data_IF_677549822148
#
_entry.id   IF_677549822148
#
_cell.length_a   1.000
_cell.length_b   1.000
_cell.length_c   1.000
_cell.angle_alpha   90.00
_cell.angle_beta   90.00
_cell.angle_gamma   90.00
#
_symmetry.space_group_name_H-M   'P 1'
#
loop_
_entity.id
_entity.type
_entity.pdbx_description
1 polymer ?
#
# COMPACT_ATOMS: atom_id res chain seq x y z
N UNK A 1 15.48 -11.19 17.69
CA UNK A 1 14.72 -10.26 16.48
C UNK A 1 13.45 -11.08 16.60
N UNK A 2 12.22 -10.72 16.42
CA UNK A 2 10.90 -11.17 16.36
C UNK A 2 10.91 -11.59 14.52
N UNK A 3 10.86 -12.57 13.84
CA UNK A 3 10.63 -13.60 12.61
C UNK A 3 9.90 -12.56 12.14
N UNK A 4 9.96 -12.42 10.38
CA UNK A 4 9.28 -11.88 9.80
C UNK A 4 7.95 -13.22 8.87
N UNK A 5 6.90 -12.86 9.26
CA UNK A 5 6.00 -13.84 8.23
C UNK A 5 5.57 -13.79 7.21
N UNK A 6 5.13 -12.74 6.75
CA UNK A 6 4.49 -12.06 5.74
C UNK A 6 4.57 -10.93 4.96
N UNK A 7 6.10 -10.32 4.45
CA UNK A 7 6.48 -9.30 3.65
C UNK A 7 5.84 -9.06 2.58
N UNK A 8 5.46 -8.16 2.70
CA UNK A 8 4.26 -7.60 1.52
C UNK A 8 4.98 -6.45 0.61
N UNK A 9 4.65 -5.50 1.49
CA UNK A 9 5.48 -3.90 0.66
C UNK A 9 6.54 -3.61 0.69
N UNK A 10 7.29 -3.07 0.03
CA UNK A 10 8.83 -2.41 -0.14
C UNK A 10 8.64 -1.34 -1.06
N UNK A 11 9.82 0.10 -0.21
CA UNK A 11 10.16 1.00 -1.41
C UNK A 11 11.27 1.57 -0.63
N UNK A 12 11.91 1.69 -1.08
CA UNK A 12 13.69 2.70 -1.15
C UNK A 12 13.67 3.72 -1.58
N UNK A 13 13.97 4.43 0.19
CA UNK A 13 14.29 6.17 -0.17
C UNK A 13 15.96 6.35 -1.11
N UNK A 14 15.68 6.71 -2.51
CA UNK A 14 16.26 6.73 -3.56
C UNK A 14 17.85 7.81 -3.14
N UNK A 15 18.04 8.65 -2.37
CA UNK A 15 18.95 9.15 -1.65
C UNK A 15 20.01 8.92 -0.64
N UNK A 16 19.14 7.79 0.37
CA UNK A 16 19.91 7.28 1.30
C UNK A 16 20.22 5.77 1.92
N UNK A 17 19.26 5.32 0.59
CA UNK A 17 19.12 3.82 -0.22
C UNK A 17 18.50 2.91 1.75
N UNK A 18 17.95 3.60 2.29
CA UNK A 18 17.19 3.21 3.54
C UNK A 18 15.78 2.19 2.81
N UNK A 19 15.68 1.24 3.27
CA UNK A 19 14.64 0.51 2.52
C UNK A 19 13.42 0.28 3.60
N UNK A 20 12.04 0.64 3.45
CA UNK A 20 10.74 0.92 4.06
C UNK A 20 10.04 -0.52 3.31
N UNK A 21 10.03 -0.81 4.62
CA UNK A 21 9.06 -2.52 4.19
C UNK A 21 7.63 -3.01 5.44
N UNK A 22 6.88 -3.53 4.85
CA UNK A 22 5.54 -4.14 5.58
C UNK A 22 6.00 -5.47 5.96
N UNK A 23 5.78 -5.88 7.42
CA UNK A 23 5.27 -7.61 7.62
C UNK A 23 3.63 -7.25 7.76
N UNK A 24 3.05 -7.79 6.93
CA UNK A 24 1.53 -7.86 7.11
C UNK A 24 0.81 -8.40 8.06
N UNK A 25 1.64 -9.69 8.55
CA UNK A 25 1.32 -10.14 9.97
C UNK A 25 1.78 -10.79 10.42
N UNK A 26 2.38 -9.96 11.87
CA UNK A 26 3.46 -10.74 12.67
C UNK A 26 3.43 -12.37 13.11
N UNK A 27 2.18 -13.21 12.62
CA UNK A 27 1.59 -14.13 13.15
C UNK A 27 1.45 -15.32 12.23
N UNK A 28 0.55 -15.10 10.92
CA UNK A 28 0.35 -15.45 9.77
C UNK A 28 1.13 -15.40 8.74
N UNK A 29 1.47 -16.64 7.98
CA UNK A 29 2.26 -16.43 6.37
C UNK A 29 1.05 -15.76 5.51
N UNK A 30 1.50 -15.98 4.32
CA UNK A 30 0.56 -15.84 3.29
C UNK A 30 -0.24 -17.05 3.02
N UNK A 31 -0.28 -18.35 3.11
CA UNK A 31 -0.93 -19.39 2.60
C UNK A 31 -2.07 -19.16 4.09
N UNK A 32 -1.87 -18.52 4.70
CA UNK A 32 -2.89 -18.37 6.18
C UNK A 32 -3.52 -17.19 5.80
N UNK A 33 -3.57 -16.82 4.50
CA UNK A 33 -3.96 -15.20 4.43
C UNK A 33 -6.09 -15.56 5.14
N UNK A 34 -6.44 -16.41 4.65
CA UNK A 34 -8.08 -16.37 4.60
C UNK A 34 -7.95 -16.62 6.45
N UNK A 35 -7.78 -17.39 7.01
CA UNK A 35 -7.41 -17.26 8.44
C UNK A 35 -6.96 -15.78 9.07
N UNK A 36 -6.18 -14.98 8.69
CA UNK A 36 -5.91 -13.69 9.29
C UNK A 36 -6.74 -12.59 9.13
N UNK A 37 -7.75 -12.90 7.88
CA UNK A 37 -8.69 -12.33 7.73
C UNK A 37 -9.93 -12.23 8.23
N UNK A 38 -10.54 -13.96 8.60
CA UNK A 38 -11.52 -14.23 9.23
C UNK A 38 -11.27 -13.50 10.89
N UNK A 39 -9.96 -13.83 11.34
CA UNK A 39 -9.82 -13.27 12.56
C UNK A 39 -9.53 -11.38 12.83
N UNK A 40 -9.29 -10.92 11.84
CA UNK A 40 -9.12 -9.51 11.74
C UNK A 40 -7.99 -8.93 12.07
N UNK A 41 -6.89 -10.02 11.60
CA UNK A 41 -5.69 -9.28 12.12
C UNK A 41 -4.84 -8.39 12.01
N UNK A 42 -4.51 -7.79 13.41
CA UNK A 42 -4.03 -6.21 13.43
C UNK A 42 -2.70 -6.42 14.11
N UNK A 43 -1.72 -7.23 13.46
CA UNK A 43 -0.44 -7.49 14.66
C UNK A 43 1.00 -7.10 13.22
N UNK A 44 0.38 -6.94 12.26
CA UNK A 44 1.14 -6.12 11.28
C UNK A 44 1.91 -5.02 11.44
N UNK A 45 3.39 -5.12 10.85
CA UNK A 45 4.26 -4.20 11.36
C UNK A 45 4.92 -3.41 9.93
N UNK A 46 5.24 -1.68 10.12
CA UNK A 46 6.10 -1.24 9.14
C UNK A 46 7.86 -0.93 10.09
N UNK A 47 8.53 -1.72 9.26
CA UNK A 47 9.70 -1.86 9.08
C UNK A 47 10.62 -0.70 8.57
N UNK A 48 12.08 -0.34 8.98
CA UNK A 48 12.64 0.10 8.28
C UNK A 48 14.06 -0.51 8.21
N UNK A 49 14.91 -0.94 7.20
CA UNK A 49 16.30 -1.02 7.12
C UNK A 49 16.92 0.12 6.80
N UNK A 50 17.84 0.23 7.67
CA UNK A 50 18.93 1.81 7.44
C UNK A 50 20.26 0.65 6.86
N UNK A 51 20.56 1.75 5.74
CA UNK A 51 21.60 1.10 4.89
C UNK A 51 23.01 1.05 5.36
N UNK A 52 23.06 2.26 5.96
CA UNK A 52 24.66 2.81 6.48
C UNK A 52 24.67 1.56 7.96
N UNK A 53 23.58 1.31 8.69
CA UNK A 53 24.23 1.06 10.28
C UNK A 53 23.67 -1.11 9.89
N UNK A 54 23.22 -1.54 8.73
CA UNK A 54 22.45 -2.47 8.67
C UNK A 54 21.57 -2.87 9.27
N UNK A 55 20.74 -2.27 9.92
CA UNK A 55 20.12 -2.68 10.98
C UNK A 55 18.59 -2.08 10.68
N UNK A 56 17.69 -3.55 10.99
CA UNK A 56 16.27 -3.11 10.77
C UNK A 56 15.33 -2.80 12.48
N UNK A 57 14.51 -1.83 12.16
CA UNK A 57 13.75 -0.84 12.98
C UNK A 57 12.87 -0.91 12.75
N UNK A 58 12.06 -1.93 13.45
CA UNK A 58 10.05 -1.53 14.00
C UNK A 58 9.81 0.09 14.47
N UNK A 59 9.57 0.82 13.04
CA UNK A 59 8.99 1.78 13.29
C UNK A 59 7.55 2.02 13.59
N UNK A 60 6.99 0.95 13.31
CA UNK A 60 5.16 0.83 13.50
C UNK A 60 4.54 -0.60 13.98
N UNK A 61 3.64 -0.27 14.92
CA UNK A 61 3.19 -1.79 15.01
C UNK A 61 1.74 -1.58 14.97
N UNK A 62 0.77 -3.28 15.42
CA UNK A 62 -1.09 -3.08 15.24
C UNK A 62 -1.28 -2.33 14.17
N UNK A 63 -0.45 -2.88 13.05
CA UNK A 63 -1.28 -2.17 11.66
C UNK A 63 -2.23 -3.65 10.85
N UNK A 64 -3.33 -3.51 10.38
CA UNK A 64 -4.11 -3.83 10.42
C UNK A 64 -4.20 -4.40 8.63
N UNK A 65 -3.29 -5.73 8.55
CA UNK A 65 -3.12 -6.57 7.40
C UNK A 65 -2.04 -5.10 6.37
N UNK A 66 -1.12 -4.86 6.95
CA UNK A 66 -0.14 -4.14 6.42
C UNK A 66 0.29 -4.07 4.91
N UNK A 67 -0.15 -4.01 3.93
CA UNK A 67 -0.19 -3.91 2.51
C UNK A 67 0.98 -3.50 1.62
N UNK A 68 0.92 -2.46 1.52
CA UNK A 68 1.45 -0.94 1.34
C UNK A 68 2.33 -0.34 1.96
N UNK A 69 3.64 0.52 0.97
CA UNK A 69 4.18 1.22 2.04
C UNK A 69 4.97 1.78 0.91
N UNK A 70 4.83 3.00 0.96
CA UNK A 70 5.69 4.53 -0.17
C UNK A 70 6.48 5.49 1.07
N UNK A 71 7.63 5.46 0.86
CA UNK A 71 8.15 6.79 1.50
C UNK A 71 7.94 8.00 0.66
N UNK A 72 7.98 9.07 1.57
CA UNK A 72 8.24 10.17 0.18
C UNK A 72 9.78 10.56 0.27
N UNK A 73 9.74 11.69 -1.11
CA UNK A 73 10.74 12.33 -1.46
C UNK A 73 11.92 12.23 -0.46
N UNK A 74 11.78 13.62 0.97
CA UNK A 74 12.90 13.77 1.91
C UNK A 74 12.77 12.84 2.96
N UNK A 75 12.16 11.49 3.00
CA UNK A 75 12.09 11.00 4.24
C UNK A 75 11.69 11.77 5.59
N UNK A 76 11.15 12.50 4.84
CA UNK A 76 10.10 12.97 6.67
C UNK A 76 9.03 12.05 6.62
N UNK A 77 8.45 11.45 5.77
CA UNK A 77 7.03 10.23 6.51
C UNK A 77 6.89 9.43 5.86
N UNK A 78 6.27 8.30 6.29
CA UNK A 78 5.96 7.08 4.88
C UNK A 78 4.70 6.70 4.79
N UNK A 79 4.06 6.23 3.63
CA UNK A 79 2.58 6.10 3.68
C UNK A 79 2.67 4.40 3.75
N UNK A 80 1.65 4.05 4.75
CA UNK A 80 1.58 2.34 4.63
C UNK A 80 0.34 2.19 4.91
N UNK A 81 -0.54 1.26 4.01
CA UNK A 81 -1.93 0.96 3.95
C UNK A 81 -2.36 -0.18 4.83
N UNK A 82 -3.35 0.26 5.36
CA UNK A 82 -3.97 -1.01 6.54
C UNK A 82 -5.07 -1.56 5.25
N UNK A 83 -5.02 -2.94 5.08
CA UNK A 83 -6.13 -3.36 4.19
C UNK A 83 -7.22 -3.86 4.92
N UNK A 84 -7.38 -4.45 5.79
CA UNK A 84 -8.71 -4.28 6.91
C UNK A 84 -9.08 -3.75 7.84
N UNK A 85 -8.74 -2.24 7.89
CA UNK A 85 -8.81 -1.03 8.60
C UNK A 85 -9.43 -0.08 7.72
N UNK A 86 -9.44 -0.06 6.18
CA UNK A 86 -9.96 0.48 4.94
C UNK A 86 -9.12 1.85 4.80
N UNK A 87 -8.07 2.12 5.77
CA UNK A 87 -7.20 3.20 5.61
C UNK A 87 -5.99 3.30 5.35
N UNK A 88 -5.69 4.32 4.87
CA UNK A 88 -3.90 4.58 4.41
C UNK A 88 -3.24 5.84 5.70
N UNK A 89 -2.31 5.39 6.02
CA UNK A 89 -2.07 6.18 7.45
C UNK A 89 -0.44 6.16 6.84
N UNK A 90 -0.56 8.32 7.82
CA UNK A 90 0.58 8.94 7.29
C UNK A 90 1.39 8.94 8.65
N UNK A 91 2.72 8.61 8.63
CA UNK A 91 4.08 8.37 9.80
C UNK A 91 5.00 9.31 9.54
N UNK A 92 5.16 9.87 10.44
CA UNK A 92 6.21 10.70 10.60
C UNK A 92 7.56 10.16 11.00
N UNK A 93 8.62 10.41 10.13
CA UNK A 93 9.62 9.93 10.88
C UNK A 93 10.75 10.76 11.34
N UNK A 94 10.37 12.46 11.53
CA UNK A 94 10.86 13.38 11.98
C UNK A 94 10.42 14.12 12.61
N UNK A 95 10.71 14.22 14.32
CA UNK A 95 10.08 15.05 15.62
C UNK A 95 8.93 14.52 16.40
N UNK A 96 9.38 13.11 16.05
CA UNK A 96 8.11 11.93 17.08
C UNK A 96 7.34 11.80 15.82
N UNK A 97 6.93 10.10 16.34
CA UNK A 97 5.39 9.49 15.49
C UNK A 97 4.31 10.33 15.53
N UNK A 98 3.85 10.92 14.85
CA UNK A 98 2.76 11.31 14.26
C UNK A 98 2.12 10.48 13.40
N UNK A 99 0.41 10.28 13.41
CA UNK A 99 -0.09 9.70 12.63
C UNK A 99 -1.25 10.33 11.90
N UNK A 100 -1.46 10.78 10.49
CA UNK A 100 -2.79 11.06 10.15
C UNK A 100 -3.00 10.06 8.93
N UNK A 101 -4.19 9.94 9.56
CA UNK A 101 -4.92 8.40 8.87
C UNK A 101 -6.22 9.60 7.91
N UNK A 102 -6.29 8.31 6.47
CA UNK A 102 -7.30 8.73 5.71
C UNK A 102 -7.87 7.92 5.24
N UNK A 103 -9.39 7.87 5.15
CA UNK A 103 -9.92 6.34 4.79
C UNK A 103 -10.13 6.46 3.50
N UNK A 104 -9.62 5.22 3.23
CA UNK A 104 -9.86 4.92 1.56
C UNK A 104 -10.53 4.08 1.17
N UNK A 105 -10.87 3.65 -0.07
CA UNK A 105 -11.38 2.41 -0.64
C UNK A 105 -10.54 0.97 -0.15
N UNK A 106 -10.65 -0.12 0.49
CA UNK A 106 -10.08 -1.21 0.95
C UNK A 106 -8.36 -1.22 -0.18
N UNK A 107 -7.46 -0.73 0.33
CA UNK A 107 -6.51 -0.21 0.45
C UNK A 107 -5.30 -1.50 0.26
N UNK A 108 -4.39 -1.78 -1.27
CA UNK A 108 -3.17 -2.63 -1.51
C UNK A 108 -1.91 -1.86 -1.09
N UNK A 109 -1.44 -2.17 -2.45
CA UNK A 109 -0.35 -1.88 -2.44
C UNK A 109 -0.55 0.00 -2.79
N UNK A 110 0.67 0.65 -2.06
CA UNK A 110 0.88 2.16 -2.53
C UNK A 110 2.25 2.22 -3.14
N UNK A 111 2.01 3.06 -4.04
CA UNK A 111 3.58 3.42 -5.01
C UNK A 111 3.91 5.11 -4.89
N UNK A 112 4.76 5.72 -4.99
CA UNK A 112 5.43 7.09 -4.68
C UNK A 112 5.77 6.98 -6.42
N UNK A 113 4.73 8.67 -6.97
CA UNK A 113 5.57 8.99 -8.25
C UNK A 113 6.54 9.92 -8.12
N UNK A 114 7.15 10.33 -9.25
CA UNK A 114 8.04 11.31 -9.23
C UNK A 114 7.48 12.56 -9.00
N UNK A 115 6.68 12.62 -8.88
CA UNK A 115 5.99 14.11 -8.39
C UNK A 115 5.81 14.74 -6.85
N UNK A 116 6.01 13.37 -6.13
CA UNK A 116 5.47 12.81 -4.50
C UNK A 116 3.93 12.71 -4.41
N UNK A 117 3.33 12.56 -5.63
CA UNK A 117 2.52 12.07 -5.28
C UNK A 117 2.45 10.63 -4.71
N UNK A 118 0.86 9.87 -4.60
CA UNK A 118 0.94 8.54 -4.10
C UNK A 118 -0.44 7.83 -5.28
N UNK A 119 -0.05 6.76 -5.77
CA UNK A 119 -0.84 5.59 -6.44
C UNK A 119 -1.32 4.32 -5.69
N UNK A 120 -2.49 4.45 -4.91
CA UNK A 120 -2.90 2.98 -4.16
C UNK A 120 -3.94 2.14 -5.04
N UNK A 121 -3.43 0.85 -5.16
CA UNK A 121 -4.20 -0.08 -5.95
C UNK A 121 -5.49 -0.03 -4.73
N UNK A 122 -6.69 -0.41 -5.30
CA UNK A 122 -8.05 -0.23 -4.06
C UNK A 122 -8.77 -0.64 -4.60
N UNK A 123 -10.24 -1.67 -3.66
CA UNK A 123 -11.31 -2.36 -3.91
C UNK A 123 -12.21 -1.24 -3.50
N UNK A 124 -13.50 -0.57 -4.19
CA UNK A 124 -14.60 0.10 -3.88
C UNK A 124 -15.91 -0.68 -3.63
N UNK A 125 -16.43 -1.00 -2.68
CA UNK A 125 -17.74 -1.96 -2.67
C UNK A 125 -18.97 -0.96 -3.30
N UNK A 126 -19.33 -1.46 -5.03
CA UNK A 126 -20.28 -0.56 -5.52
C UNK A 126 -21.51 -1.46 -5.68
N UNK A 127 -22.50 -0.99 -5.13
CA UNK A 127 -23.73 -1.85 -4.90
C UNK A 127 -24.57 -1.96 -6.34
N UNK A 128 -24.44 -0.94 -7.25
CA UNK A 128 -24.52 -0.64 -8.66
C UNK A 128 -24.00 -1.49 -9.58
N UNK A 129 -23.02 -2.73 -9.38
CA UNK A 129 -22.12 -3.34 -10.06
C UNK A 129 -23.01 -4.89 -9.60
N UNK A 130 -23.10 -5.69 -10.33
CA UNK A 130 -23.35 -7.31 -9.89
C UNK A 130 -22.48 -8.04 -9.28
N UNK A 131 -21.48 -7.54 -9.43
CA UNK A 131 -20.50 -8.40 -8.04
C UNK A 131 -19.94 -7.42 -6.71
N UNK A 132 -20.40 -6.42 -6.65
CA UNK A 132 -20.49 -5.28 -5.30
C UNK A 132 -18.82 -4.73 -5.54
N UNK A 133 -18.25 -5.32 -6.27
CA UNK A 133 -16.81 -5.24 -5.97
C UNK A 133 -15.84 -4.09 -7.48
N UNK A 134 -15.70 -3.44 -6.94
CA UNK A 134 -14.76 -2.28 -8.16
C UNK A 134 -13.09 -1.92 -7.90
N UNK A 135 -12.54 -2.62 -8.71
CA UNK A 135 -10.97 -2.07 -8.57
C UNK A 135 -10.89 -0.88 -9.23
N UNK A 136 -10.36 -0.20 -8.29
CA UNK A 136 -9.84 1.19 -8.58
C UNK A 136 -8.33 1.14 -8.47
N UNK A 137 -7.70 2.33 -9.01
CA UNK A 137 -6.75 3.32 -8.73
C UNK A 137 -7.24 4.26 -8.21
N UNK A 138 -6.08 5.31 -7.14
CA UNK A 138 -6.66 5.86 -6.06
C UNK A 138 -5.10 6.83 -6.14
N UNK A 139 -5.39 7.90 -6.90
CA UNK A 139 -4.37 8.73 -6.71
C UNK A 139 -4.26 9.76 -5.52
N UNK A 140 -3.66 10.06 -4.77
CA UNK A 140 -3.25 11.15 -3.66
C UNK A 140 -2.28 11.80 -3.55
N UNK A 141 -2.76 13.56 -2.59
CA UNK A 141 -1.11 13.89 -2.39
C UNK A 141 -0.49 13.16 -0.63
N UNK A 142 0.66 13.77 -0.29
CA UNK A 142 1.17 14.08 1.16
C UNK A 142 0.22 14.45 2.36
N UNK A 143 -0.82 14.64 1.72
CA UNK A 143 -1.81 14.65 3.17
C UNK A 143 -2.81 13.84 3.45
N UNK A 144 -2.75 13.43 2.08
CA UNK A 144 -3.79 11.83 1.77
C UNK A 144 -5.37 12.58 0.78
N UNK A 145 -5.16 13.49 0.55
CA UNK A 145 -6.04 14.14 -0.24
C UNK A 145 -6.49 13.61 -1.54
N UNK A 146 -7.41 12.83 -1.70
CA UNK A 146 -7.73 12.11 -3.41
C UNK A 146 -7.73 13.26 -4.76
N UNK A 147 -7.06 12.85 -5.26
CA UNK A 147 -6.51 13.67 -6.73
C UNK A 147 -7.58 13.09 -7.74
N UNK A 148 -7.46 12.17 -7.62
CA UNK A 148 -7.50 11.63 -9.13
C UNK A 148 -8.01 10.17 -9.18
N UNK A 149 -9.31 9.51 -9.34
CA UNK A 149 -9.24 7.96 -9.27
C UNK A 149 -9.98 7.36 -10.72
N UNK A 150 -9.70 6.13 -10.67
CA UNK A 150 -9.13 5.51 -12.19
C UNK A 150 -10.59 4.27 -11.83
N UNK A 151 -11.25 4.36 -12.79
CA UNK A 151 -12.29 2.79 -12.30
C UNK A 151 -11.56 1.67 -13.76
N UNK A 152 -11.09 0.33 -12.95
CA UNK A 152 -10.77 -0.20 -13.57
C UNK A 152 -11.34 -1.53 -13.88
N UNK A 153 -13.00 -1.44 -13.99
CA UNK A 153 -14.29 -2.52 -14.11
C UNK A 153 -13.81 -3.03 -15.31
N UNK A 154 -13.74 -1.96 -16.62
CA UNK A 154 -13.58 -2.45 -18.02
C UNK A 154 -12.65 -3.64 -18.71
N UNK A 155 -11.31 -3.36 -17.48
CA UNK A 155 -9.70 -4.37 -17.65
C UNK A 155 -10.45 -5.66 -16.80
N UNK A 156 -10.65 -5.26 -15.41
CA UNK A 156 -10.41 -6.70 -14.55
C UNK A 156 -11.87 -7.09 -13.90
N UNK A 157 -12.82 -7.09 -14.80
CA UNK A 157 -13.91 -6.63 -13.79
C UNK A 157 -14.51 -6.93 -12.64
N UNK A 158 -14.80 -7.52 -11.66
CA UNK A 158 -14.67 -7.99 -10.39
C UNK A 158 -13.67 -7.83 -9.58
N UNK A 159 -12.99 -8.24 -10.31
CA UNK A 159 -11.36 -8.76 -9.73
C UNK A 159 -10.51 -7.93 -8.84
N UNK A 160 -9.94 -7.94 -8.00
CA UNK A 160 -8.91 -6.88 -7.38
C UNK A 160 -7.70 -6.52 -8.54
N UNK A 161 -7.64 -5.44 -7.78
CA UNK A 161 -6.04 -5.15 -8.40
C UNK A 161 -5.29 -4.83 -6.86
N UNK A 162 -4.04 -4.96 -7.27
CA UNK A 162 -2.65 -4.97 -6.42
C UNK A 162 -2.17 -4.31 -5.93
N UNK A 163 -0.88 -3.68 -7.31
CA UNK A 163 -0.52 -2.19 -7.80
C UNK A 163 -1.26 -1.66 -8.66
N UNK A 164 -1.22 -0.11 -8.60
CA UNK A 164 -1.08 0.55 -9.61
C UNK A 164 0.09 1.66 -9.54
N UNK A 165 0.81 1.26 -10.83
CA UNK A 165 1.87 2.22 -10.42
C UNK A 165 2.30 3.60 -11.64
N UNK A 166 2.92 4.64 -11.39
CA UNK A 166 2.53 5.78 -12.41
C UNK A 166 4.41 5.78 -12.85
N UNK A 167 4.74 5.56 -14.27
CA UNK A 167 6.03 5.22 -14.62
C UNK A 167 5.74 6.19 -15.98
N UNK A 168 6.62 7.55 -16.09
CA UNK A 168 6.13 8.35 -17.36
C UNK A 168 5.12 9.01 -17.57
N UNK A 169 4.64 8.62 -18.94
CA UNK A 169 2.98 8.75 -19.19
C UNK A 169 2.11 7.42 -19.19
N UNK A 170 2.59 6.53 -18.59
CA UNK A 170 1.72 5.31 -17.94
C UNK A 170 1.68 4.85 -16.69
N UNK A 171 0.44 4.53 -16.88
CA UNK A 171 0.16 3.86 -15.48
C UNK A 171 0.02 2.12 -15.85
N UNK A 172 0.74 1.91 -14.44
CA UNK A 172 0.78 -0.10 -14.82
C UNK A 172 -0.17 -0.42 -14.06
N UNK A 173 -0.60 -1.26 -13.93
CA UNK A 173 -2.04 -2.06 -13.05
C UNK A 173 -1.71 -3.73 -13.22
N UNK A 174 -1.60 -3.85 -12.18
CA UNK A 174 -1.36 -5.43 -11.64
C UNK A 174 -2.40 -6.54 -10.87
N UNK A 175 -2.61 -7.29 -11.41
CA UNK A 175 -3.81 -8.55 -10.57
C UNK A 175 -3.39 -9.72 -10.43
N UNK A 176 -3.03 -10.52 -9.44
CA UNK A 176 -2.73 -11.49 -9.24
C UNK A 176 -3.82 -13.11 -9.65
N UNK A 177 -4.89 -12.03 -10.08
CA UNK A 177 -6.30 -13.13 -10.53
C UNK A 177 -6.41 -12.54 -11.57
N UNK A 178 -5.27 -12.17 -12.51
CA UNK A 178 -5.37 -12.01 -13.84
C UNK A 178 -3.60 -12.77 -14.59
N UNK A 179 -3.96 -13.01 -15.94
CA UNK A 179 -2.79 -13.59 -16.83
C UNK A 179 -1.65 -12.39 -17.35
N UNK A 180 -2.46 -11.17 -17.06
CA UNK A 180 -2.17 -9.74 -18.48
C UNK A 180 -1.52 -8.72 -17.32
N UNK A 181 -1.12 -7.74 -17.44
CA UNK A 181 -0.89 -6.44 -16.87
C UNK A 181 -1.67 -5.42 -17.95
N UNK A 182 -2.25 -4.56 -17.19
CA UNK A 182 -3.01 -3.42 -18.31
C UNK A 182 -1.97 -1.87 -17.89
N UNK A 183 -2.03 -1.73 -19.25
CA UNK A 183 -1.02 -0.40 -19.31
C UNK A 183 -1.74 0.84 -20.15
N UNK A 184 -2.37 1.44 -19.00
CA UNK A 184 -3.09 2.91 -19.39
C UNK A 184 -2.33 3.92 -20.13
N UNK A 185 -2.66 4.51 -20.73
CA UNK A 185 -1.79 6.38 -21.00
C UNK A 185 -2.55 7.23 -20.40
N UNK A 186 -1.57 7.97 -19.82
CA UNK A 186 -2.05 9.02 -19.10
C UNK A 186 -1.93 10.07 -19.86
N UNK A 187 -2.73 11.11 -19.94
CA UNK A 187 -3.64 12.35 -20.82
C UNK A 187 -2.58 13.52 -20.19
#
# INVERSE_FOLDING_TARGET
>A
GEPYRFCNGVDVHQHTGNVYFTDASSVFDITQLDIALSVVDSTGRLLKYDAKTKEVTVLFRNLSLAAGVAVDEEEKFVMVTDFTANRTRKITLQGGRSIIETIQPTPDNIKRTRLNKFWLAAVRVDPGIDSGLLPTGVRINGNGSVLETVNLERWYGNKSVFEVQEFGTKLYIVSRLEDFIAVLLKH
#
